data_IF_331665998067
#
_entry.id   IF_331665998067
#
_cell.length_a   1.000
_cell.length_b   1.000
_cell.length_c   1.000
_cell.angle_alpha   90.00
_cell.angle_beta   90.00
_cell.angle_gamma   90.00
#
_symmetry.space_group_name_H-M   'P 1'
#
loop_
_entity.id
_entity.type
_entity.pdbx_description
1 polymer ?
#
# COMPACT_ATOMS: atom_id res chain seq x y z
N UNK A 1 8.90 -18.84 9.88
CA UNK A 1 10.15 -20.14 9.99
C UNK A 1 9.92 -20.74 11.40
N UNK A 2 9.71 -21.91 10.91
CA UNK A 2 8.81 -22.83 11.79
C UNK A 2 10.03 -22.89 13.27
N UNK A 3 9.97 -22.55 14.57
CA UNK A 3 10.86 -22.70 15.14
C UNK A 3 11.99 -23.42 15.37
N UNK A 4 10.77 -24.92 15.66
CA UNK A 4 11.52 -25.95 15.74
C UNK A 4 12.38 -26.23 15.20
N UNK A 5 12.24 -26.11 13.61
CA UNK A 5 13.59 -26.64 12.76
C UNK A 5 15.12 -25.76 13.43
N UNK A 6 14.77 -24.76 14.07
CA UNK A 6 15.60 -23.42 14.71
C UNK A 6 16.20 -24.30 16.20
N UNK A 7 15.44 -24.80 16.72
CA UNK A 7 15.62 -25.31 18.20
C UNK A 7 16.52 -26.76 18.09
N UNK A 8 16.42 -27.77 16.66
CA UNK A 8 17.01 -28.77 16.81
C UNK A 8 18.07 -28.22 15.87
N UNK A 9 18.50 -27.31 14.81
CA UNK A 9 19.64 -26.84 14.43
C UNK A 9 20.71 -26.16 15.20
N UNK A 10 20.09 -25.51 16.05
CA UNK A 10 20.91 -25.17 17.77
C UNK A 10 21.46 -25.66 18.71
N UNK A 11 20.69 -26.86 18.92
CA UNK A 11 20.72 -28.01 19.69
C UNK A 11 21.95 -28.49 19.45
N UNK A 12 22.08 -29.16 18.21
CA UNK A 12 22.96 -29.43 17.68
C UNK A 12 24.39 -29.26 17.70
N UNK A 13 24.75 -27.52 17.92
CA UNK A 13 25.45 -27.18 18.34
C UNK A 13 25.96 -26.55 19.68
N UNK A 14 24.83 -27.46 20.40
CA UNK A 14 25.20 -26.76 21.93
C UNK A 14 24.83 -25.29 22.61
N UNK A 15 24.00 -24.64 21.49
CA UNK A 15 23.38 -23.57 21.41
C UNK A 15 21.54 -23.61 22.21
N UNK A 16 21.28 -22.80 23.22
CA UNK A 16 19.64 -23.12 23.11
C UNK A 16 19.30 -21.33 22.87
N UNK A 17 17.86 -21.87 21.85
CA UNK A 17 17.33 -20.61 21.48
C UNK A 17 17.09 -19.84 22.53
N UNK A 18 16.85 -18.81 22.42
CA UNK A 18 15.92 -17.52 23.29
C UNK A 18 14.72 -17.61 22.77
N UNK A 19 13.59 -18.46 23.36
CA UNK A 19 12.45 -18.43 23.17
C UNK A 19 11.39 -17.20 23.48
N UNK A 20 12.13 -16.68 24.67
CA UNK A 20 11.52 -15.32 25.26
C UNK A 20 11.35 -14.31 24.48
N UNK A 21 13.09 -14.15 23.82
CA UNK A 21 13.70 -12.96 22.73
C UNK A 21 12.69 -12.99 21.38
N UNK A 22 12.50 -14.52 21.12
CA UNK A 22 11.80 -15.21 19.48
C UNK A 22 10.35 -14.63 19.82
N UNK A 23 9.71 -14.74 21.25
CA UNK A 23 8.31 -14.82 21.04
C UNK A 23 7.84 -12.80 21.07
N UNK A 24 8.78 -12.13 21.66
CA UNK A 24 8.48 -10.66 21.88
C UNK A 24 8.92 -10.25 20.44
N UNK A 25 10.00 -10.63 19.59
CA UNK A 25 10.24 -10.04 18.11
C UNK A 25 8.86 -10.56 17.54
N UNK A 26 8.21 -12.10 17.23
CA UNK A 26 6.93 -12.53 16.68
C UNK A 26 6.26 -11.63 17.01
N UNK A 27 5.51 -11.30 18.52
CA UNK A 27 4.65 -10.40 18.40
C UNK A 27 4.92 -8.90 17.94
N UNK A 28 5.95 -8.43 18.27
CA UNK A 28 6.36 -7.11 17.40
C UNK A 28 5.85 -6.94 15.82
N UNK A 29 6.80 -8.41 15.10
CA UNK A 29 6.21 -8.33 13.57
C UNK A 29 4.96 -8.45 13.34
N UNK A 30 3.89 -9.05 14.56
CA UNK A 30 2.26 -9.36 14.30
C UNK A 30 1.87 -8.07 14.26
N UNK A 31 2.24 -7.30 15.45
CA UNK A 31 1.52 -6.14 15.63
C UNK A 31 1.99 -5.27 14.37
N UNK A 32 3.44 -4.94 13.98
CA UNK A 32 3.63 -3.93 13.06
C UNK A 32 3.12 -5.07 11.24
N UNK A 33 2.71 -5.77 11.28
CA UNK A 33 1.70 -6.57 10.11
C UNK A 33 0.64 -6.07 10.81
N UNK A 34 -0.17 -6.23 11.42
CA UNK A 34 -1.46 -5.32 11.34
C UNK A 34 -1.46 -4.31 11.66
N UNK A 35 -0.46 -3.02 11.77
CA UNK A 35 -0.45 -1.63 11.41
C UNK A 35 0.05 -1.62 10.07
N UNK A 36 0.59 -2.29 9.25
CA UNK A 36 1.17 -2.19 7.82
C UNK A 36 -0.41 -2.31 7.31
N UNK A 37 -1.33 -3.70 7.67
CA UNK A 37 -2.70 -3.52 6.90
C UNK A 37 -3.31 -1.86 7.36
N UNK A 38 -2.88 -1.22 7.84
CA UNK A 38 -3.60 -0.12 8.01
C UNK A 38 -2.87 1.62 7.51
N UNK A 39 -2.08 1.27 6.57
CA UNK A 39 -1.80 2.21 5.35
C UNK A 39 -2.93 2.30 4.71
N UNK A 40 -3.51 1.39 4.34
CA UNK A 40 -4.65 1.58 3.50
C UNK A 40 -5.82 2.46 4.59
N UNK A 41 -5.73 3.83 4.17
CA UNK A 41 -6.59 4.47 5.23
C UNK A 41 -7.92 4.60 4.94
N UNK A 42 -8.71 3.67 5.86
CA UNK A 42 -9.55 3.04 5.94
C UNK A 42 -11.03 4.04 5.58
N UNK A 43 -11.01 5.23 5.76
CA UNK A 43 -11.66 6.11 4.96
C UNK A 43 -11.30 6.13 3.50
N UNK A 44 -10.56 6.12 3.07
CA UNK A 44 -9.81 5.29 1.74
C UNK A 44 -10.41 4.71 0.70
N UNK A 45 -10.37 3.38 1.63
CA UNK A 45 -11.11 2.27 1.66
C UNK A 45 -12.56 2.16 0.89
N UNK A 46 -13.34 2.91 1.91
CA UNK A 46 -14.47 3.21 1.34
C UNK A 46 -15.21 4.28 0.44
N UNK A 47 -14.23 5.20 0.52
CA UNK A 47 -14.43 6.07 -0.30
C UNK A 47 -14.09 5.23 -2.11
N UNK A 48 -12.99 4.62 -1.95
CA UNK A 48 -12.45 4.32 -3.55
C UNK A 48 -13.56 3.37 -4.09
N UNK A 49 -14.43 2.00 -2.89
CA UNK A 49 -15.19 1.38 -3.09
C UNK A 49 -16.47 2.60 -4.10
N UNK A 50 -16.90 3.61 -3.14
CA UNK A 50 -17.78 4.65 -3.81
C UNK A 50 -17.62 5.10 -5.20
N UNK A 51 -16.37 5.34 -5.46
CA UNK A 51 -15.94 5.85 -6.52
C UNK A 51 -15.73 4.80 -7.60
N UNK A 52 -15.57 3.88 -7.33
CA UNK A 52 -15.13 2.57 -8.19
C UNK A 52 -16.57 2.05 -8.49
N UNK A 53 -17.16 2.26 -8.06
CA UNK A 53 -19.24 2.06 -8.60
C UNK A 53 -19.36 3.04 -9.05
N UNK A 54 -19.04 3.93 -8.99
CA UNK A 54 -19.58 5.72 -10.14
C UNK A 54 -18.70 5.27 -11.33
N UNK A 55 -17.11 4.68 -11.06
CA UNK A 55 -16.98 4.69 -12.44
C UNK A 55 -17.02 3.06 -12.93
N UNK A 56 -18.11 2.36 -12.77
CA UNK A 56 -18.56 1.19 -13.38
C UNK A 56 -17.70 -0.10 -12.99
N UNK A 57 -17.19 0.07 -11.60
CA UNK A 57 -16.38 -1.07 -11.40
C UNK A 57 -14.71 -1.20 -12.21
N UNK A 58 -14.93 -0.40 -13.11
CA UNK A 58 -13.44 -0.37 -14.17
C UNK A 58 -12.04 -0.48 -12.69
N UNK A 59 -11.56 -0.99 -12.82
CA UNK A 59 -10.05 -1.17 -12.05
C UNK A 59 -8.96 -0.51 -12.89
N UNK A 60 -8.16 0.33 -12.10
CA UNK A 60 -6.85 1.16 -12.99
C UNK A 60 -5.81 0.33 -13.73
N UNK A 61 -5.90 0.20 -14.99
CA UNK A 61 -4.63 -0.41 -15.72
C UNK A 61 -3.00 -0.28 -15.30
N UNK A 62 -2.46 -1.17 -14.77
CA UNK A 62 -1.28 -0.99 -14.11
C UNK A 62 -0.36 -1.29 -15.38
N UNK A 63 0.74 -0.33 -15.89
CA UNK A 63 1.46 0.26 -16.92
C UNK A 63 2.81 -0.20 -16.20
N UNK A 64 3.98 -0.25 -15.42
CA UNK A 64 5.20 -0.24 -14.79
C UNK A 64 5.47 -1.30 -15.47
N UNK A 65 5.21 -2.34 -15.30
CA UNK A 65 6.00 -3.37 -16.48
C UNK A 65 6.73 -2.87 -17.71
N UNK A 66 6.01 -2.23 -18.77
CA UNK A 66 6.22 -1.69 -19.72
C UNK A 66 6.60 -0.12 -19.99
N UNK A 67 6.39 0.54 -18.96
CA UNK A 67 6.79 2.26 -19.35
C UNK A 67 6.82 2.49 -17.93
N UNK A 68 7.46 4.06 -17.92
CA UNK A 68 7.85 4.33 -16.53
C UNK A 68 7.28 5.90 -16.48
N UNK A 69 6.13 5.99 -17.70
CA UNK A 69 5.66 6.82 -18.03
C UNK A 69 4.67 6.74 -19.02
N UNK A 70 3.17 7.15 -18.76
CA UNK A 70 2.00 7.37 -19.47
C UNK A 70 1.30 8.63 -19.48
N UNK A 71 0.48 8.31 -20.56
CA UNK A 71 -0.73 9.78 -20.39
C UNK A 71 -1.61 8.91 -19.84
N UNK A 72 -2.92 9.36 -18.66
CA UNK A 72 -3.72 8.74 -17.77
C UNK A 72 -4.93 9.95 -18.19
N UNK A 73 -5.67 9.37 -17.86
CA UNK A 73 -7.10 10.53 -17.42
C UNK A 73 -7.12 10.38 -15.68
N UNK A 74 -7.97 11.40 -15.12
CA UNK A 74 -7.81 11.60 -14.10
C UNK A 74 -9.50 11.06 -13.71
N UNK A 75 -9.93 9.84 -12.90
CA UNK A 75 -11.03 9.27 -13.17
C UNK A 75 -12.13 10.17 -12.07
N UNK A 76 -11.09 10.47 -11.11
CA UNK A 76 -11.62 11.16 -9.37
C UNK A 76 -10.34 11.94 -8.97
N UNK A 77 -10.59 12.74 -7.60
CA UNK A 77 -10.08 13.47 -7.01
C UNK A 77 -11.10 13.47 -5.58
N UNK A 78 -10.39 12.63 -4.74
CA UNK A 78 -10.60 12.76 -3.35
C UNK A 78 -9.76 13.99 -2.45
N UNK A 79 -10.49 14.07 -1.69
CA UNK A 79 -9.87 15.20 -0.80
C UNK A 79 -9.97 14.91 0.91
N UNK A 80 -10.02 15.29 1.80
CA UNK A 80 -10.31 14.61 3.32
C UNK A 80 -11.74 14.08 3.76
N UNK A 81 -12.55 14.72 3.46
CA UNK A 81 -13.91 14.17 3.44
C UNK A 81 -14.54 13.71 2.78
N UNK A 82 -14.04 13.26 1.58
CA UNK A 82 -14.55 12.39 0.39
C UNK A 82 -14.56 12.60 -0.84
N UNK A 83 -14.87 12.84 -2.34
CA UNK A 83 -14.82 13.33 -3.25
C UNK A 83 -15.07 13.85 -3.82
N UNK A 84 -14.05 15.09 -4.30
CA UNK A 84 -14.41 16.49 -4.99
C UNK A 84 -14.12 16.81 -6.35
N UNK A 85 -14.97 17.95 -6.96
CA UNK A 85 -14.29 17.99 -8.16
C UNK A 85 -13.54 18.89 -8.32
N UNK A 86 -12.56 19.42 -7.61
CA UNK A 86 -10.80 20.05 -7.60
C UNK A 86 -10.40 20.06 -6.00
N UNK A 87 -9.66 20.82 -6.51
CA UNK A 87 -8.81 20.69 -5.22
C UNK A 87 -7.64 22.18 -5.33
N UNK A 88 -7.45 22.62 -4.17
CA UNK A 88 -6.50 24.16 -4.28
C UNK A 88 -5.41 23.42 -4.21
N UNK A 89 -4.26 25.13 -4.87
CA UNK A 89 -2.65 24.18 -4.65
C UNK A 89 -2.22 24.47 -3.50
N UNK A 90 -1.63 23.34 -2.82
CA UNK A 90 -1.30 23.22 -1.46
C UNK A 90 -1.76 22.17 -0.68
N UNK A 91 -3.20 21.72 -1.47
CA UNK A 91 -4.13 20.84 -0.51
C UNK A 91 -3.25 19.39 -0.89
N UNK A 92 -3.47 18.74 -0.08
CA UNK A 92 -3.02 16.83 -0.05
C UNK A 92 -4.14 15.97 -0.83
N UNK A 93 -4.24 15.65 -1.39
CA UNK A 93 -5.55 15.13 -2.39
C UNK A 93 -4.88 14.00 -2.44
N UNK A 94 -6.13 12.72 -2.66
CA UNK A 94 -5.57 11.30 -3.44
C UNK A 94 -5.95 11.38 -5.00
N UNK A 95 -5.38 10.61 -5.83
CA UNK A 95 -6.11 11.34 -7.50
C UNK A 95 -6.15 9.35 -7.69
N UNK A 96 -7.58 9.11 -8.39
CA UNK A 96 -8.13 7.96 -8.97
C UNK A 96 -7.55 8.03 -11.11
N UNK A 97 -6.81 7.39 -11.02
CA UNK A 97 -6.07 7.52 -12.53
C UNK A 97 -7.08 5.73 -13.71
N UNK A 98 -7.61 5.91 -14.47
CA UNK A 98 -7.59 5.00 -15.52
C UNK A 98 -6.49 3.69 -15.78
N UNK A 99 -5.57 4.50 -15.78
CA UNK A 99 -3.85 3.72 -15.92
C UNK A 99 -3.16 4.68 -15.19
N UNK A 100 -2.08 3.78 -14.78
CA UNK A 100 -0.52 4.04 -14.19
C UNK A 100 0.15 3.14 -14.27
N UNK A 101 1.44 3.85 -14.36
CA UNK A 101 3.06 3.14 -13.99
C UNK A 101 3.34 2.65 -12.76
N UNK A 102 2.62 3.86 -11.80
CA UNK A 102 3.40 4.10 -10.44
C UNK A 102 2.33 2.31 -9.71
N UNK A 103 3.50 2.31 -8.79
CA UNK A 103 3.08 0.87 -7.95
C UNK A 103 2.67 1.59 -6.63
N UNK A 104 1.48 0.91 -6.41
CA UNK A 104 0.99 1.10 -4.79
C UNK A 104 2.19 0.43 -4.11
N UNK A 105 1.59 1.16 -2.60
CA UNK A 105 2.31 0.79 -1.34
C UNK A 105 1.39 -0.19 -0.91
N UNK A 106 2.02 -1.28 -0.43
CA UNK A 106 1.27 -2.84 -0.37
C UNK A 106 2.61 -3.64 0.40
N UNK A 107 2.01 -4.78 1.20
CA UNK A 107 2.64 -5.72 1.88
C UNK A 107 4.10 -5.38 2.47
N UNK A 108 3.90 -4.01 2.96
CA UNK A 108 5.33 -3.40 3.80
C UNK A 108 6.48 -3.05 2.79
N UNK A 109 6.16 -2.89 1.61
CA UNK A 109 7.15 -2.18 0.22
C UNK A 109 6.36 -0.94 -0.03
N UNK A 110 7.67 0.16 -0.38
CA UNK A 110 7.26 1.37 -0.46
C UNK A 110 6.45 1.59 -1.47
N UNK A 111 5.50 2.94 -1.66
CA UNK A 111 5.31 2.82 -3.25
C UNK A 111 5.86 3.89 -4.16
N UNK A 112 6.09 3.83 -5.24
CA UNK A 112 6.34 4.77 -5.91
C UNK A 112 6.41 6.50 -5.73
N UNK A 113 7.05 7.03 -6.12
CA UNK A 113 6.72 8.78 -6.01
C UNK A 113 7.40 9.01 -7.62
N UNK A 114 6.73 10.23 -7.99
CA UNK A 114 6.26 11.00 -8.89
C UNK A 114 5.74 12.01 -8.88
N UNK A 115 5.62 12.42 -10.68
CA UNK A 115 4.86 13.55 -10.89
C UNK A 115 3.85 13.05 -11.51
N UNK A 116 2.55 13.94 -11.77
CA UNK A 116 1.61 14.18 -12.24
C UNK A 116 1.69 15.54 -13.36
N UNK A 117 1.23 15.55 -14.63
CA UNK A 117 1.74 16.80 -15.17
C UNK A 117 0.62 16.63 -16.51
N UNK A 118 -0.12 18.06 -16.24
CA UNK A 118 -1.01 18.15 -17.27
C UNK A 118 -0.35 19.61 -18.38
N UNK A 119 -0.59 19.85 -19.85
CA UNK A 119 -0.66 20.78 -20.65
C UNK A 119 -2.00 21.55 -19.61
N UNK A 120 -1.53 22.91 -19.75
CA UNK A 120 -2.32 23.99 -19.47
C UNK A 120 -3.10 24.34 -20.29
#
# INVERSE_FOLDING_TARGET
FPVEITEEACAERGVAVDMEGFKVAMEEQRAQSQAAQGTVDLTVGNVLAEVADQLGGQATEFLGYSSLTSAAKVAAIVGSDGPVETAAAGSTVQIVLDRTPFYAESGGQVGDRGVLAAGG
#
